data_IF_179539490610
#
_entry.id   IF_179539490610
#
_cell.length_a   1.000
_cell.length_b   1.000
_cell.length_c   1.000
_cell.angle_alpha   90.00
_cell.angle_beta   90.00
_cell.angle_gamma   90.00
#
_symmetry.space_group_name_H-M   'P 1'
#
loop_
_entity.id
_entity.type
_entity.pdbx_description
1 polymer ?
#
# COMPACT_ATOMS: atom_id res chain seq x y z
N UNK A 1 -18.57 -9.42 -1.21
CA UNK A 1 -17.17 -9.85 -1.87
C UNK A 1 -16.44 -10.56 -0.94
N UNK A 2 -16.00 -9.98 0.57
CA UNK A 2 -15.60 -10.97 1.62
C UNK A 2 -16.34 -12.49 1.62
N UNK A 3 -17.40 -12.75 1.42
CA UNK A 3 -17.75 -13.87 1.66
C UNK A 3 -17.42 -14.57 0.75
N UNK A 4 -17.37 -14.25 -0.71
CA UNK A 4 -17.19 -15.26 -1.97
C UNK A 4 -15.39 -14.55 -2.27
N UNK A 5 -14.33 -14.42 -1.38
CA UNK A 5 -13.30 -14.23 -1.79
C UNK A 5 -12.58 -16.08 -1.25
N UNK A 6 -11.84 -16.07 -2.05
CA UNK A 6 -10.64 -16.79 -1.34
C UNK A 6 -9.77 -16.61 -0.02
N UNK A 7 -10.03 -17.41 0.96
CA UNK A 7 -9.10 -16.86 2.23
C UNK A 7 -7.90 -16.70 1.53
N UNK A 8 -7.23 -16.06 2.73
CA UNK A 8 -5.57 -16.27 2.72
C UNK A 8 -5.17 -16.32 4.01
N UNK A 9 -4.41 -17.53 4.73
CA UNK A 9 -4.08 -17.35 5.77
C UNK A 9 -2.87 -17.33 6.37
N UNK A 10 -2.69 -15.79 6.58
CA UNK A 10 -0.88 -15.96 7.06
C UNK A 10 -0.99 -15.52 8.67
N UNK A 11 -0.44 -16.06 8.96
CA UNK A 11 0.03 -16.07 10.39
C UNK A 11 0.24 -14.88 11.08
N UNK A 12 -0.21 -14.61 12.37
CA UNK A 12 0.06 -13.36 13.50
C UNK A 12 -0.77 -12.36 12.47
N UNK A 13 -0.65 -11.11 13.49
CA UNK A 13 -0.90 -9.85 12.80
C UNK A 13 -0.46 -9.25 11.04
N UNK A 14 -1.67 -8.74 10.61
CA UNK A 14 -0.78 -8.14 8.94
C UNK A 14 -1.41 -7.10 8.96
N UNK A 15 -0.61 -6.13 8.19
CA UNK A 15 -0.79 -4.73 7.37
C UNK A 15 -1.28 -4.57 6.38
N UNK A 16 -2.05 -4.11 5.84
CA UNK A 16 -1.80 -3.97 4.09
C UNK A 16 -2.19 -2.03 4.00
N UNK A 17 -1.08 -1.86 3.25
CA UNK A 17 -0.89 -0.69 2.47
C UNK A 17 -1.56 -0.59 1.13
N UNK A 18 -2.48 0.31 0.89
CA UNK A 18 -2.94 0.28 -0.63
C UNK A 18 -3.89 1.52 -0.61
N UNK A 19 -3.30 2.05 -2.26
CA UNK A 19 -4.46 3.33 -2.30
C UNK A 19 -5.76 2.70 -3.23
N UNK A 20 -6.78 3.39 -3.20
CA UNK A 20 -8.22 3.25 -4.20
C UNK A 20 -7.99 3.16 -5.60
N UNK A 21 -7.14 3.98 -6.12
CA UNK A 21 -6.54 4.46 -7.32
C UNK A 21 -7.97 5.23 -8.09
N UNK A 22 -7.69 5.89 -8.53
CA UNK A 22 -8.80 6.73 -9.52
C UNK A 22 -8.25 7.92 -9.47
N UNK A 23 -7.19 8.71 -8.85
CA UNK A 23 -7.16 10.01 -8.65
C UNK A 23 -6.04 10.57 -9.80
N UNK A 24 -6.31 9.61 -11.36
CA UNK A 24 -5.81 10.48 -12.52
C UNK A 24 -4.12 11.15 -12.17
N UNK A 25 -3.63 10.89 -11.40
CA UNK A 25 -2.18 11.28 -11.23
C UNK A 25 -1.45 10.71 -12.03
N UNK A 26 -1.17 9.41 -12.50
CA UNK A 26 -0.28 8.00 -13.14
C UNK A 26 1.22 8.29 -12.48
N UNK A 27 0.85 7.82 -11.29
CA UNK A 27 2.36 8.47 -10.29
C UNK A 27 3.15 6.35 -10.38
N UNK A 28 4.24 6.95 -9.65
CA UNK A 28 4.86 5.61 -9.48
C UNK A 28 4.08 4.55 -8.54
N UNK A 29 4.41 2.98 -8.20
CA UNK A 29 3.75 2.83 -7.56
C UNK A 29 3.93 3.22 -6.01
N UNK A 30 3.99 4.10 -5.38
CA UNK A 30 4.16 4.40 -4.43
C UNK A 30 3.83 3.69 -2.68
N UNK A 31 2.93 3.09 -2.82
CA UNK A 31 2.33 1.88 -1.89
C UNK A 31 3.21 0.92 -1.66
N UNK A 32 3.40 0.22 -3.33
CA UNK A 32 4.31 -0.76 -3.21
C UNK A 32 5.45 -0.89 -3.01
N UNK A 33 6.07 0.14 -3.42
CA UNK A 33 7.64 0.72 -2.78
C UNK A 33 7.33 0.82 -1.29
N UNK A 34 6.55 1.50 -0.64
CA UNK A 34 6.51 1.76 1.04
C UNK A 34 5.85 -0.08 1.32
N UNK A 35 5.31 -0.92 0.55
CA UNK A 35 4.69 -2.26 1.08
C UNK A 35 6.42 -2.89 1.77
N UNK A 36 7.42 -2.52 0.54
CA UNK A 36 8.55 -3.78 0.59
C UNK A 36 9.27 -2.86 1.48
N UNK A 37 9.67 -1.50 1.46
CA UNK A 37 10.04 -0.70 2.85
C UNK A 37 9.40 -0.91 4.19
N UNK A 38 8.27 -1.12 4.65
CA UNK A 38 7.57 -1.37 5.66
C UNK A 38 8.19 -3.11 6.20
N UNK A 39 8.01 -3.95 4.97
CA UNK A 39 8.11 -5.19 5.37
C UNK A 39 9.56 -5.64 5.70
N UNK A 40 10.51 -4.54 5.23
CA UNK A 40 11.96 -4.45 5.71
C UNK A 40 12.28 -4.01 6.95
N UNK A 41 11.20 -3.18 7.44
CA UNK A 41 11.62 -2.40 8.31
C UNK A 41 11.14 -3.24 9.85
N UNK A 42 10.53 -4.68 9.53
CA UNK A 42 9.56 -5.34 10.30
C UNK A 42 8.24 -5.94 10.34
N UNK A 43 7.47 -5.20 9.78
CA UNK A 43 5.88 -5.30 9.70
C UNK A 43 6.01 -6.52 8.86
N UNK A 44 4.76 -7.64 9.11
CA UNK A 44 4.23 -7.69 8.07
C UNK A 44 3.05 -7.53 7.38
N UNK A 45 3.80 -7.50 6.27
CA UNK A 45 2.84 -7.10 5.02
C UNK A 45 2.08 -8.33 3.90
N UNK A 46 0.78 -8.04 3.68
CA UNK A 46 -0.40 -8.53 2.89
C UNK A 46 -0.59 -7.55 1.79
N UNK A 47 -0.10 -7.13 1.00
CA UNK A 47 -0.29 -6.31 0.22
C UNK A 47 -1.59 -6.75 -0.88
N UNK A 48 -2.68 -6.39 -0.64
CA UNK A 48 -3.23 -6.61 -2.07
C UNK A 48 -3.82 -5.40 -2.54
N UNK A 49 -3.88 -5.95 -4.55
CA UNK A 49 -3.80 -4.77 -5.17
C UNK A 49 -4.02 -5.85 -6.60
N UNK A 50 -4.06 -5.06 -7.76
CA UNK A 50 -4.82 -5.02 -8.59
C UNK A 50 -3.88 -4.84 -10.00
N UNK A 51 -3.91 -5.60 -11.56
CA UNK A 51 -3.45 -4.55 -12.26
C UNK A 51 -4.28 -3.56 -12.73
N UNK A 52 -3.54 -2.49 -13.57
CA UNK A 52 -4.03 -1.41 -13.82
C UNK A 52 -5.60 -1.32 -14.48
N UNK A 53 -6.56 -0.56 -13.44
CA UNK A 53 -7.69 -0.15 -14.67
C UNK A 53 -7.62 0.58 -15.84
N UNK A 54 -7.10 1.90 -15.27
CA UNK A 54 -7.73 3.20 -15.78
C UNK A 54 -5.60 3.73 -15.99
N UNK A 55 -4.77 3.54 -15.18
CA UNK A 55 -3.47 4.10 -15.13
C UNK A 55 -2.67 3.19 -15.76
N UNK A 56 -1.38 3.55 -16.19
CA UNK A 56 -0.60 2.57 -17.13
C UNK A 56 0.27 1.77 -16.26
N UNK A 57 0.12 1.58 -14.55
CA UNK A 57 0.32 0.51 -14.19
C UNK A 57 0.27 0.14 -12.89
N UNK A 58 -0.83 -0.91 -13.18
CA UNK A 58 -1.04 -1.17 -11.34
C UNK A 58 -0.22 -1.74 -10.27
N UNK A 59 -0.67 -1.64 -8.98
CA UNK A 59 0.74 -3.11 -7.90
C UNK A 59 0.72 -3.59 -8.38
N UNK A 60 -0.19 -5.04 -9.22
CA UNK A 60 0.36 -6.21 -10.15
C UNK A 60 1.04 -5.80 -10.69
N UNK A 61 0.82 -5.21 -12.16
CA UNK A 61 1.76 -5.01 -13.20
C UNK A 61 3.48 -4.73 -12.45
N UNK A 62 3.59 -3.48 -11.25
CA UNK A 62 5.11 -3.24 -11.34
C UNK A 62 5.39 -4.58 -10.38
N UNK A 63 4.73 -5.34 -9.29
CA UNK A 63 5.38 -6.90 -8.65
C UNK A 63 5.66 -8.09 -9.69
N UNK A 64 5.10 -7.94 -10.91
CA UNK A 64 5.26 -8.66 -11.78
C UNK A 64 6.82 -8.60 -12.63
N UNK A 65 6.53 -6.99 -13.32
CA UNK A 65 7.92 -6.61 -13.72
C UNK A 65 8.90 -6.77 -13.01
N UNK A 66 8.74 -6.66 -11.14
CA UNK A 66 9.88 -7.15 -10.68
C UNK A 66 10.27 -8.14 -10.48
N UNK A 67 9.51 -9.22 -10.88
CA UNK A 67 9.81 -10.31 -11.01
C UNK A 67 9.41 -11.60 -9.93
N UNK A 68 7.82 -11.03 -9.50
CA UNK A 68 7.42 -11.88 -8.39
C UNK A 68 5.86 -12.05 -9.23
N UNK A 69 6.29 -13.31 -9.43
CA UNK A 69 4.92 -14.16 -10.18
C UNK A 69 3.28 -13.32 -9.67
N UNK A 70 2.09 -13.36 -10.28
CA UNK A 70 1.22 -13.18 -9.60
C UNK A 70 0.02 -13.91 -9.86
N UNK A 71 0.34 -15.42 -10.16
CA UNK A 71 -0.09 -16.31 -11.21
C UNK A 71 -0.49 -18.25 -9.57
N UNK A 72 0.41 -17.44 -8.19
CA UNK A 72 1.18 -18.17 -7.30
C UNK A 72 -0.88 -18.42 -7.06
N UNK A 73 -0.80 -20.35 -6.24
CA UNK A 73 -1.56 -20.73 -5.69
C UNK A 73 -1.61 -20.20 -3.73
N UNK A 74 -2.88 -19.64 -3.61
CA UNK A 74 -3.48 -19.66 -2.30
C UNK A 74 -2.22 -19.60 -1.30
N UNK A 75 -2.16 -21.26 -1.09
CA UNK A 75 -1.47 -21.74 0.07
C UNK A 75 0.36 -21.34 -0.12
N UNK A 76 1.01 -20.97 -1.67
CA UNK A 76 1.86 -20.93 -1.89
C UNK A 76 2.10 -18.66 -1.53
N UNK A 77 1.06 -18.48 -1.76
CA UNK A 77 0.96 -16.98 -1.48
C UNK A 77 1.09 -16.60 0.01
N UNK A 78 0.30 -17.53 1.12
CA UNK A 78 0.25 -17.31 2.37
C UNK A 78 1.42 -18.02 3.11
N UNK A 79 2.30 -18.79 2.69
CA UNK A 79 3.26 -19.66 3.02
C UNK A 79 5.12 -18.22 2.56
N UNK A 80 4.93 -18.01 1.92
CA UNK A 80 5.71 -16.33 1.44
C UNK A 80 5.32 -15.32 1.84
N UNK A 81 4.47 -14.70 2.95
CA UNK A 81 4.26 -13.86 3.41
C UNK A 81 4.20 -14.23 4.88
N UNK A 82 4.40 -15.56 5.12
CA UNK A 82 4.89 -16.45 6.98
C UNK A 82 6.66 -16.43 6.82
N UNK A 83 7.25 -17.07 5.82
CA UNK A 83 8.53 -17.09 6.00
C UNK A 83 9.19 -15.61 5.65
N UNK A 84 8.96 -14.47 4.81
CA UNK A 84 9.90 -13.39 4.27
C UNK A 84 9.19 -12.02 5.46
N UNK A 85 7.74 -12.46 5.63
CA UNK A 85 7.39 -10.89 6.18
C UNK A 85 6.65 -10.02 5.20
N UNK A 86 6.34 -10.66 3.73
CA UNK A 86 5.66 -10.03 3.37
C UNK A 86 5.00 -10.90 1.67
N UNK A 87 3.77 -10.73 1.61
CA UNK A 87 3.27 -11.15 0.18
C UNK A 87 2.53 -10.38 -0.61
N UNK A 88 2.20 -10.76 -1.48
CA UNK A 88 0.92 -9.79 -2.70
C UNK A 88 -0.41 -11.00 -2.77
N UNK A 89 -1.48 -10.11 -2.41
CA UNK A 89 -2.45 -10.70 -2.59
C UNK A 89 -3.26 -10.49 -4.02
N UNK A 90 -3.14 -11.07 -5.19
CA UNK A 90 -3.49 -10.99 -6.48
C UNK A 90 -4.80 -10.29 -6.11
N UNK A 91 -5.70 -9.81 -6.45
CA UNK A 91 -7.32 -9.58 -6.67
C UNK A 91 -8.05 -10.68 -8.03
N UNK A 92 -7.22 -10.73 -8.69
CA UNK A 92 -7.81 -11.63 -9.66
C UNK A 92 -7.87 -13.43 -9.13
N UNK A 93 -6.69 -13.41 -8.62
CA UNK A 93 -6.91 -14.84 -8.19
C UNK A 93 -8.22 -15.03 -6.69
N UNK A 94 -7.72 -13.95 -5.71
CA UNK A 94 -8.65 -14.04 -4.78
C UNK A 94 -9.77 -13.51 -4.34
N UNK A 95 -10.93 -13.26 -5.42
CA UNK A 95 -11.62 -12.26 -5.66
C UNK A 95 -12.41 -13.05 -7.22
N UNK A 96 -12.63 -14.39 -7.76
CA UNK A 96 -12.90 -14.55 -8.79
C UNK A 96 -14.24 -14.45 -9.04
N UNK A 97 -15.20 -13.81 -8.05
CA UNK A 97 -16.95 -13.42 -8.35
C UNK A 97 -16.72 -11.98 -9.30
N UNK A 98 -15.24 -11.06 -9.22
CA UNK A 98 -15.15 -10.03 -9.63
C UNK A 98 -15.45 -9.95 -11.33
N UNK A 99 -15.31 -11.33 -11.68
CA UNK A 99 -15.41 -11.51 -13.49
C UNK A 99 -16.60 -11.18 -13.78
N UNK A 100 -17.92 -10.94 -13.01
CA UNK A 100 -18.68 -10.96 -13.50
C UNK A 100 -19.43 -9.78 -13.52
N UNK A 101 -19.02 -8.74 -12.15
CA UNK A 101 -18.89 -7.11 -12.42
C UNK A 101 -18.15 -6.53 -13.28
N UNK A 102 -16.57 -7.01 -13.65
CA UNK A 102 -15.66 -6.46 -14.86
C UNK A 102 -16.36 -5.65 -16.00
N UNK A 103 -16.98 -6.47 -16.71
CA UNK A 103 -17.28 -6.25 -17.95
C UNK A 103 -18.64 -5.06 -17.87
N UNK A 104 -19.69 -4.94 -16.22
CA UNK A 104 -20.45 -3.93 -16.00
C UNK A 104 -19.65 -2.92 -15.66
N UNK A 105 -18.71 -3.13 -15.19
CA UNK A 105 -18.18 -1.76 -14.73
C UNK A 105 -17.58 -1.04 -15.84
N UNK A 106 -16.86 -1.36 -16.91
CA UNK A 106 -16.11 -1.16 -18.26
C UNK A 106 -17.25 -0.75 -19.16
N UNK A 107 -18.23 -1.20 -19.05
CA UNK A 107 -19.32 -0.62 -19.61
C UNK A 107 -20.36 0.65 -19.29
N UNK A 108 -19.98 0.64 -17.98
CA UNK A 108 -20.92 2.18 -17.60
C UNK A 108 -19.70 3.23 -17.83
N UNK A 109 -18.52 3.12 -17.43
CA UNK A 109 -17.59 3.83 -18.04
C UNK A 109 -17.57 5.43 -16.63
N UNK A 110 -18.29 4.99 -15.86
CA UNK A 110 -18.52 6.44 -14.87
C UNK A 110 -17.68 5.81 -13.18
N UNK A 111 -17.46 6.47 -12.20
CA UNK A 111 -16.74 5.77 -11.04
C UNK A 111 -18.36 5.44 -10.27
N UNK A 112 -17.93 3.90 -9.70
CA UNK A 112 -18.84 3.66 -8.69
C UNK A 112 -18.43 2.82 -7.20
N UNK A 113 -19.29 2.45 -6.56
CA UNK A 113 -19.13 1.72 -5.35
C UNK A 113 -17.58 1.04 -5.26
N UNK A 114 -17.65 0.11 -6.21
CA UNK A 114 -16.33 -1.01 -6.29
C UNK A 114 -15.22 -0.29 -6.45
N UNK A 115 -15.16 1.27 -6.71
CA UNK A 115 -14.12 1.97 -7.05
C UNK A 115 -12.76 2.04 -5.72
N UNK A 116 -13.92 1.78 -4.24
CA UNK A 116 -13.59 2.23 -2.96
C UNK A 116 -13.49 0.54 -2.13
N UNK A 117 -14.37 -0.28 -3.15
CA UNK A 117 -14.32 -1.86 -2.26
C UNK A 117 -12.88 -2.66 -2.73
N UNK A 118 -11.94 -2.68 -3.35
CA UNK A 118 -11.05 -2.85 -3.56
C UNK A 118 -9.88 -3.06 -2.12
N UNK A 119 -9.32 -1.97 -1.25
CA UNK A 119 -9.21 -2.02 -0.36
C UNK A 119 -9.84 -2.32 1.29
N UNK A 120 -11.06 -2.46 0.87
CA UNK A 120 -12.04 -3.33 2.32
C UNK A 120 -12.08 -4.57 2.01
N UNK A 121 -11.47 -5.43 0.77
CA UNK A 121 -11.53 -6.58 0.48
C UNK A 121 -10.22 -7.57 0.85
N UNK A 122 -9.27 -6.78 1.13
CA UNK A 122 -8.21 -7.78 1.35
C UNK A 122 -8.37 -9.24 1.94
N UNK A 123 -7.66 -10.22 1.23
CA UNK A 123 -8.09 -11.77 1.60
C UNK A 123 -8.02 -12.36 3.06
N UNK A 124 -6.83 -11.64 3.29
CA UNK A 124 -6.37 -12.10 4.48
C UNK A 124 -7.00 -11.47 5.91
N UNK A 125 -7.64 -10.74 5.54
CA UNK A 125 -8.21 -9.75 6.65
C UNK A 125 -7.15 -9.00 7.94
N UNK A 126 -6.85 -7.86 6.97
CA UNK A 126 -5.16 -7.56 8.02
C UNK A 126 -5.66 -6.63 8.79
N UNK A 127 -5.26 -7.14 10.27
CA UNK A 127 -5.30 -5.87 11.75
C UNK A 127 -5.40 -4.69 11.45
N UNK A 128 -4.48 -4.61 10.45
CA UNK A 128 -3.68 -2.98 10.62
C UNK A 128 -3.59 -2.57 9.16
N UNK A 129 -4.14 -1.34 8.78
CA UNK A 129 -4.53 -0.70 7.27
C UNK A 129 -3.92 0.65 7.34
N UNK A 130 -3.42 0.89 6.32
CA UNK A 130 -2.81 2.16 5.78
C UNK A 130 -3.62 2.66 4.69
N UNK A 131 -4.30 3.25 4.55
CA UNK A 131 -5.13 2.96 2.91
C UNK A 131 -5.25 4.78 2.56
N UNK A 132 -4.70 4.67 1.02
CA UNK A 132 -5.31 5.78 0.50
C UNK A 132 -6.28 5.70 -0.06
N UNK A 133 -6.96 7.20 -0.52
CA UNK A 133 -8.67 7.41 -0.77
C UNK A 133 -8.28 8.64 -1.67
N UNK A 134 -8.80 8.57 -2.68
CA UNK A 134 -8.26 9.77 -3.49
C UNK A 134 -9.55 10.52 -3.66
N UNK A 135 -10.94 10.13 -3.01
CA UNK A 135 -11.65 10.87 -2.58
C UNK A 135 -12.30 11.10 -1.29
N UNK A 136 -11.81 12.16 -0.81
CA UNK A 136 -12.04 13.09 1.10
C UNK A 136 -13.39 12.79 1.31
N UNK A 137 -14.61 12.71 0.32
CA UNK A 137 -15.92 12.62 0.95
C UNK A 137 -16.14 10.75 1.51
N UNK A 138 -15.66 9.88 0.68
CA UNK A 138 -15.32 8.28 0.91
C UNK A 138 -14.73 8.16 2.54
N UNK A 139 -13.53 8.99 2.56
CA UNK A 139 -12.46 8.51 3.36
C UNK A 139 -12.63 8.20 4.81
N UNK A 140 -13.73 9.40 5.17
CA UNK A 140 -14.45 8.79 6.75
C UNK A 140 -15.14 7.56 6.52
N UNK A 141 -15.90 7.26 5.69
CA UNK A 141 -16.67 5.98 5.35
C UNK A 141 -16.19 4.53 5.58
N UNK A 142 -14.49 5.12 4.76
CA UNK A 142 -13.89 3.86 4.57
C UNK A 142 -13.21 3.24 6.02
N UNK A 143 -12.96 4.24 6.87
CA UNK A 143 -12.24 4.10 8.13
C UNK A 143 -13.08 3.62 9.32
N UNK A 144 -14.64 3.80 8.99
CA UNK A 144 -15.54 3.84 9.70
C UNK A 144 -16.18 2.24 9.48
N UNK A 145 -15.74 1.71 8.27
CA UNK A 145 -16.11 -0.10 8.11
C UNK A 145 -14.85 -0.67 8.74
N UNK A 146 -13.48 -0.01 8.61
CA UNK A 146 -12.40 -0.33 9.48
C UNK A 146 -12.71 -0.69 10.85
N UNK A 147 -12.77 0.46 11.40
CA UNK A 147 -13.42 0.44 12.95
C UNK A 147 -14.72 -0.54 13.14
N UNK A 148 -15.51 -0.30 12.52
CA UNK A 148 -16.55 -1.42 12.82
C UNK A 148 -15.76 -3.24 12.80
N UNK A 149 -14.97 -3.34 12.14
CA UNK A 149 -14.50 -4.85 11.81
C UNK A 149 -13.30 -4.94 12.64
N UNK A 150 -12.99 -4.52 13.61
CA UNK A 150 -12.53 -4.23 14.89
C UNK A 150 -10.40 -3.96 14.32
N UNK A 151 -10.55 -3.27 12.67
CA UNK A 151 -9.23 -3.45 12.53
C UNK A 151 -8.91 -1.65 13.10
N UNK A 152 -7.37 -1.71 13.18
CA UNK A 152 -6.94 -0.37 13.47
C UNK A 152 -5.70 0.52 12.14
N UNK A 153 -5.33 1.73 12.37
CA UNK A 153 -4.67 2.17 11.47
C UNK A 153 -5.14 3.52 10.75
N UNK A 154 -5.29 4.06 10.21
CA UNK A 154 -5.41 5.11 9.08
C UNK A 154 -5.80 4.72 7.95
N UNK A 155 -7.27 6.00 7.37
CA UNK A 155 -7.19 6.37 5.74
C UNK A 155 -7.09 7.51 5.30
N UNK A 156 -6.12 8.06 4.85
CA UNK A 156 -5.71 8.99 4.13
C UNK A 156 -5.69 9.40 2.63
N UNK A 157 -6.18 10.85 2.35
CA UNK A 157 -6.25 11.92 1.32
C UNK A 157 -4.90 13.09 1.83
N UNK A 158 -4.22 13.09 0.66
CA UNK A 158 -3.86 14.29 0.13
C UNK A 158 -4.67 15.53 -0.54
N UNK A 159 -3.70 16.45 -0.15
CA UNK A 159 -4.62 17.91 -0.26
C UNK A 159 -4.96 17.41 -1.70
N UNK A 160 -4.07 17.27 -2.53
CA UNK A 160 -4.45 17.14 -4.46
C UNK A 160 -5.46 16.09 -4.74
N UNK A 161 -6.06 15.61 -3.53
CA UNK A 161 -6.78 14.16 -3.78
C UNK A 161 -5.88 12.98 -4.27
N UNK A 162 -4.77 12.75 -3.74
CA UNK A 162 -3.73 11.42 -4.42
C UNK A 162 -4.68 10.74 -3.15
N UNK A 163 -4.10 9.31 -3.83
CA UNK A 163 -5.05 8.24 -3.07
C UNK A 163 -3.22 7.50 -2.07
N UNK A 164 -2.28 8.44 -2.16
CA UNK A 164 -0.82 8.34 -1.30
C UNK A 164 -0.85 9.55 -0.33
N UNK A 165 -0.15 9.26 0.91
CA UNK A 165 0.60 10.31 1.70
C UNK A 165 1.36 10.76 1.21
N UNK A 166 1.59 12.18 0.53
CA UNK A 166 1.97 12.62 -0.70
C UNK A 166 2.82 14.28 0.37
N UNK A 167 3.90 14.33 -0.10
CA UNK A 167 4.67 15.98 -0.16
C UNK A 167 3.84 17.29 -0.76
N UNK A 168 2.88 16.81 -1.08
CA UNK A 168 2.06 18.12 -2.06
C UNK A 168 1.13 19.24 -0.98
N UNK A 169 1.20 18.73 0.16
CA UNK A 169 0.88 19.71 1.10
C UNK A 169 -0.03 19.01 2.10
N UNK A 170 -0.81 19.67 3.03
CA UNK A 170 -1.57 18.79 4.31
C UNK A 170 -2.53 17.67 3.84
N UNK A 171 -2.39 16.50 4.63
CA UNK A 171 -3.04 14.81 4.81
C UNK A 171 -3.93 15.32 5.55
N UNK A 172 -5.42 15.07 5.23
CA UNK A 172 -6.09 14.39 5.79
C UNK A 172 -6.09 13.32 6.01
N UNK A 173 -6.29 12.64 7.69
CA UNK A 173 -6.04 11.38 8.07
C UNK A 173 -7.27 11.35 9.30
N UNK A 174 -7.82 9.74 8.63
CA UNK A 174 -8.70 9.27 9.72
C UNK A 174 -8.53 8.20 10.57
N UNK A 175 -7.91 7.89 11.36
CA UNK A 175 -7.15 7.34 13.00
C UNK A 175 -8.29 6.21 13.25
N UNK A 176 -7.78 5.20 12.99
CA UNK A 176 -8.72 4.07 13.70
C UNK A 176 -8.00 3.22 14.77
N UNK A 177 -8.93 3.36 15.46
CA UNK A 177 -7.94 2.71 17.25
C UNK A 177 -9.62 2.26 17.96
N UNK A 178 -9.27 1.43 18.38
CA UNK A 178 -10.57 0.78 19.66
C UNK A 178 -12.32 1.33 18.95
N UNK A 179 -12.12 1.18 17.81
CA UNK A 179 -13.47 0.95 16.89
C UNK A 179 -14.05 2.21 16.72
N UNK A 180 -12.99 3.19 17.01
CA UNK A 180 -12.99 4.93 16.96
C UNK A 180 -12.58 5.37 15.69
N UNK A 181 -13.09 6.17 15.51
CA UNK A 181 -12.37 7.11 13.97
C UNK A 181 -12.08 8.18 14.33
N UNK A 182 -11.18 8.69 14.41
CA UNK A 182 -10.70 10.16 14.76
C UNK A 182 -10.22 11.19 13.83
N UNK A 183 -10.90 12.01 13.31
CA UNK A 183 -10.20 12.75 12.28
C UNK A 183 -9.56 13.58 12.67
N UNK A 184 -8.16 14.12 11.91
CA UNK A 184 -6.87 14.93 12.00
C UNK A 184 -6.12 15.49 10.79
N UNK A 185 -5.84 16.63 10.76
CA UNK A 185 -4.78 16.63 10.05
C UNK A 185 -3.34 16.26 9.74
N UNK A 186 -1.86 16.23 8.83
CA UNK A 186 -0.92 15.72 9.02
C UNK A 186 -0.39 16.82 7.92
N UNK A 187 0.70 18.06 8.17
CA UNK A 187 1.33 18.27 7.23
C UNK A 187 2.74 17.55 7.38
N UNK A 188 3.28 16.52 6.29
CA UNK A 188 4.77 15.76 6.40
C UNK A 188 5.59 17.02 6.47
N UNK A 189 5.19 18.10 5.19
CA UNK A 189 6.27 19.53 5.12
C UNK A 189 6.63 20.13 6.33
N UNK A 190 5.38 20.64 6.98
CA UNK A 190 6.23 21.74 7.91
C UNK A 190 6.20 20.55 9.22
N UNK A 191 5.41 18.95 9.63
CA UNK A 191 5.53 18.64 11.06
C UNK A 191 7.05 17.41 10.85
N UNK A 192 7.31 17.17 9.69
CA UNK A 192 8.91 17.05 9.81
C UNK A 192 9.31 17.37 9.23
N UNK A 193 9.77 18.42 8.17
CA UNK A 193 10.37 19.17 7.62
C UNK A 193 11.20 18.50 6.34
N UNK A 194 10.02 17.39 5.55
CA UNK A 194 10.41 17.20 4.33
C UNK A 194 10.25 18.07 3.21
N UNK A 195 10.86 18.27 2.31
CA UNK A 195 11.01 18.70 1.32
C UNK A 195 9.32 18.73 0.63
N UNK A 196 8.90 19.59 0.10
CA UNK A 196 8.10 19.42 -0.52
C UNK A 196 8.10 18.70 -2.29
N UNK A 197 7.04 18.32 -2.97
CA UNK A 197 7.39 17.64 -4.32
C UNK A 197 6.00 17.70 -5.16
N UNK A 198 6.54 18.18 -5.95
CA UNK A 198 5.32 18.33 -7.96
C UNK A 198 4.25 17.17 -8.19
N UNK A 199 3.11 17.03 -8.67
CA UNK A 199 2.60 15.53 -8.94
C UNK A 199 3.10 14.97 -10.03
N UNK A 200 4.37 15.83 -10.60
CA UNK A 200 5.19 15.75 -11.82
C UNK A 200 6.19 14.93 -11.62
N UNK A 201 6.98 15.13 -10.40
CA UNK A 201 8.17 14.35 -9.82
C UNK A 201 7.89 13.36 -9.09
N UNK A 202 6.08 12.56 -9.28
CA UNK A 202 5.79 11.35 -8.45
C UNK A 202 5.38 10.52 -9.70
N UNK A 203 5.80 11.12 -10.78
CA UNK A 203 5.19 10.17 -11.87
C UNK A 203 5.88 9.15 -13.03
N UNK A 204 4.95 8.02 -13.19
CA UNK A 204 5.01 6.94 -13.17
C UNK A 204 4.92 7.12 -15.02
N UNK A 205 5.27 5.84 -15.27
CA UNK A 205 5.01 5.45 -16.65
C UNK A 205 4.22 3.43 -16.91
N UNK A 206 4.72 3.18 -17.84
CA UNK A 206 4.95 1.66 -17.89
C UNK A 206 5.36 0.95 -17.09
N UNK A 207 4.88 -0.33 -17.05
CA UNK A 207 5.28 -1.40 -15.80
C UNK A 207 7.13 -1.25 -15.21
N UNK A 208 7.97 -1.39 -16.56
CA UNK A 208 8.81 -1.41 -17.03
C UNK A 208 10.16 -0.42 -16.20
N UNK A 209 9.08 0.91 -16.71
CA UNK A 209 9.82 2.01 -16.27
C UNK A 209 9.56 1.95 -14.62
N UNK A 210 8.25 1.80 -13.95
CA UNK A 210 8.20 1.96 -12.47
C UNK A 210 8.84 0.76 -12.07
N UNK A 211 9.15 -0.42 -12.64
CA UNK A 211 10.00 -1.09 -12.08
C UNK A 211 11.32 -1.24 -12.02
N UNK A 212 11.96 0.11 -12.98
CA UNK A 212 13.69 0.39 -13.18
C UNK A 212 13.62 1.57 -11.96
N UNK A 213 12.54 2.50 -11.65
CA UNK A 213 13.14 3.55 -10.36
C UNK A 213 12.67 2.94 -9.37
N UNK A 214 11.60 1.70 -9.14
CA UNK A 214 11.48 0.97 -8.01
C UNK A 214 13.23 0.50 -7.61
N UNK A 215 13.69 -0.37 -8.51
CA UNK A 215 15.26 -0.95 -8.40
C UNK A 215 15.66 0.61 -7.78
N UNK A 216 15.79 1.19 -8.52
CA UNK A 216 16.99 2.56 -8.49
C UNK A 216 16.21 3.10 -7.04
N UNK A 217 15.66 3.44 -6.51
CA UNK A 217 15.18 3.46 -5.00
C UNK A 217 15.63 3.13 -4.57
N UNK A 218 15.41 1.11 -4.28
CA UNK A 218 16.12 0.47 -3.49
C UNK A 218 17.46 0.50 -3.37
N UNK A 219 18.12 0.91 -4.84
CA UNK A 219 19.65 0.90 -5.02
C UNK A 219 19.78 2.16 -4.30
N UNK A 220 19.22 3.01 -3.54
CA UNK A 220 19.87 4.64 -2.67
C UNK A 220 20.25 5.16 -3.83
N UNK A 221 19.59 5.24 -5.38
CA UNK A 221 20.21 6.08 -6.25
C UNK A 221 18.60 7.17 -5.69
N UNK A 222 19.18 8.41 -6.63
CA UNK A 222 18.41 9.61 -6.22
C UNK A 222 16.95 9.68 -7.52
N UNK A 223 15.81 9.24 -6.64
CA UNK A 223 14.87 9.46 -7.03
C UNK A 223 13.92 10.29 -6.61
N UNK A 224 13.46 10.79 -7.80
CA UNK A 224 12.08 12.29 -7.16
C UNK A 224 11.04 11.60 -5.89
N UNK A 225 10.48 10.43 -6.42
CA UNK A 225 9.75 9.74 -5.22
C UNK A 225 10.45 9.14 -4.00
N UNK A 226 11.46 9.48 -4.03
CA UNK A 226 12.21 8.27 -2.71
C UNK A 226 11.39 8.87 -1.69
N UNK A 227 11.50 10.05 -1.39
CA UNK A 227 11.07 10.73 -0.01
C UNK A 227 9.45 10.21 0.42
N UNK A 228 9.13 10.70 -0.51
CA UNK A 228 7.02 10.08 -1.06
C UNK A 228 6.70 8.68 -0.54
N UNK A 229 7.95 7.63 -1.50
CA UNK A 229 7.57 6.58 -0.97
C UNK A 229 8.36 5.93 0.40
N UNK A 230 9.19 6.70 1.35
CA UNK A 230 9.38 6.42 2.78
C UNK A 230 8.11 6.96 3.34
N UNK A 231 7.65 7.92 3.25
CA UNK A 231 6.29 8.54 4.05
C UNK A 231 5.24 7.49 3.62
N UNK A 232 5.27 6.78 2.70
CA UNK A 232 4.01 5.47 2.27
C UNK A 232 4.37 4.37 3.18
N UNK A 233 5.82 4.18 3.33
CA UNK A 233 5.83 3.27 4.68
C UNK A 233 6.15 3.24 5.80
N UNK A 234 6.12 4.69 5.93
CA UNK A 234 6.18 5.13 7.46
C UNK A 234 4.57 5.12 8.16
N UNK A 235 3.65 5.29 6.81
CA UNK A 235 2.23 5.89 7.43
C UNK A 235 2.05 3.77 7.66
N UNK A 236 2.47 2.78 6.94
CA UNK A 236 1.97 1.39 7.32
C UNK A 236 2.65 1.00 8.54
N UNK A 237 4.20 1.51 8.90
CA UNK A 237 4.77 1.25 10.32
C UNK A 237 3.98 1.71 11.39
N UNK A 238 3.69 3.22 11.17
CA UNK A 238 2.94 3.79 12.06
C UNK A 238 1.03 2.77 12.39
N UNK A 239 0.83 2.55 11.25
CA UNK A 239 -0.31 1.80 11.16
C UNK A 239 -0.52 0.46 12.20
N UNK A 240 0.50 -0.21 11.48
CA UNK A 240 0.74 -1.56 12.39
C UNK A 240 1.47 -1.19 13.96
N UNK A 241 2.08 0.04 13.86
CA UNK A 241 2.50 0.43 15.63
C UNK A 241 3.58 -0.08 16.15
N UNK A 242 3.86 -1.83 16.18
CA UNK A 242 4.48 -2.52 17.37
C UNK A 242 5.98 -1.91 17.36
N UNK A 243 6.31 -1.23 16.24
CA UNK A 243 8.40 -1.00 16.10
C UNK A 243 8.38 0.25 16.41
N UNK A 244 7.22 1.27 17.10
CA UNK A 244 7.45 2.67 17.61
C UNK A 244 7.28 2.85 18.68
N UNK A 245 7.33 3.49 19.05
CA UNK A 245 6.52 4.34 20.72
C UNK A 245 5.68 5.09 20.31
N UNK A 246 4.62 4.86 21.23
CA UNK A 246 3.07 6.05 21.61
C UNK A 246 3.45 7.28 21.64
N UNK A 247 2.91 8.39 21.66
CA UNK A 247 2.99 9.68 21.45
C UNK A 247 2.31 9.85 20.40
N UNK A 248 2.49 11.50 19.70
CA UNK A 248 1.59 12.34 19.24
C UNK A 248 2.00 11.39 17.66
N UNK A 249 0.88 11.83 16.68
CA UNK A 249 1.10 11.47 15.26
C UNK A 249 2.24 11.97 14.57
N UNK A 250 2.51 12.87 14.75
CA UNK A 250 4.39 13.65 14.30
C UNK A 250 4.98 12.78 15.05
N UNK A 251 5.34 12.71 15.68
CA UNK A 251 6.00 12.02 16.52
C UNK A 251 6.38 10.10 16.13
N UNK A 252 5.51 9.66 15.73
CA UNK A 252 4.73 8.39 15.45
C UNK A 252 6.02 8.37 14.29
N UNK A 253 4.71 8.91 13.10
CA UNK A 253 6.11 9.45 11.66
C UNK A 253 6.97 9.72 11.72
N UNK A 254 7.32 10.50 12.53
CA UNK A 254 9.11 10.84 12.83
C UNK A 254 9.55 9.38 12.94
N UNK A 255 9.40 8.77 13.86
CA UNK A 255 10.19 7.51 14.08
C UNK A 255 10.01 6.39 12.50
N UNK A 256 8.87 6.34 12.64
CA UNK A 256 8.32 5.13 11.30
C UNK A 256 9.37 5.79 10.18
N UNK A 257 9.35 6.92 9.81
CA UNK A 257 10.34 7.61 8.68
C UNK A 257 11.82 7.55 8.90
N UNK A 258 11.72 7.44 9.90
CA UNK A 258 13.55 7.05 10.40
C UNK A 258 14.21 5.34 10.06
N UNK A 259 13.42 4.79 10.09
CA UNK A 259 13.10 3.38 10.32
C UNK A 259 12.84 2.95 8.69
N UNK A 260 12.04 3.28 8.04
CA UNK A 260 11.97 3.01 6.79
C UNK A 260 13.03 3.86 5.55
N UNK A 261 13.66 4.77 6.26
CA UNK A 261 14.84 5.37 5.11
C UNK A 261 15.85 4.01 5.94
N UNK A 262 15.93 3.99 6.78
CA UNK A 262 17.07 2.52 7.26
C UNK A 262 17.07 1.68 6.88
N UNK A 263 15.87 1.01 6.37
CA UNK A 263 15.61 -0.18 5.74
C UNK A 263 16.29 0.19 4.88
N UNK A 264 16.00 1.39 3.81
CA UNK A 264 16.65 1.61 2.39
C UNK A 264 17.92 1.33 2.42
N UNK A 265 18.44 2.55 3.40
CA UNK A 265 20.23 3.35 3.40
C UNK A 265 20.70 2.04 3.39
N UNK A 266 20.23 0.72 4.65
CA UNK A 266 21.51 -0.49 4.99
C UNK A 266 20.87 -1.59 3.85
N UNK A 267 20.04 -1.27 2.64
CA UNK A 267 20.32 -2.63 1.91
C UNK A 267 19.03 -3.65 1.91
N UNK A 268 18.58 -3.34 3.41
CA UNK A 268 17.83 -4.32 3.43
C UNK A 268 16.52 -4.58 3.11
N UNK A 269 15.80 -3.74 2.43
CA UNK A 269 14.60 -3.50 1.62
C UNK A 269 14.71 -3.96 -0.20
N UNK A 270 16.35 -3.70 -0.31
CA UNK A 270 16.87 -4.73 -1.65
C UNK A 270 17.19 -6.58 -1.59
N UNK A 271 17.49 -6.60 -0.51
CA UNK A 271 17.89 -8.40 0.10
C UNK A 271 16.66 -8.68 0.06
N UNK A 272 14.75 -7.51 0.84
CA UNK A 272 13.94 -8.56 0.83
C UNK A 272 13.23 -8.65 -0.29
N UNK A 273 13.42 -7.56 -1.08
CA UNK A 273 12.84 -7.82 -2.47
C UNK A 273 13.20 -8.96 -3.64
N UNK A 274 14.94 -9.17 -3.21
CA UNK A 274 15.76 -10.28 -4.40
C UNK A 274 15.10 -11.46 -3.34
N UNK A 275 14.91 -11.85 -1.68
CA UNK A 275 14.27 -13.29 -1.23
C UNK A 275 13.28 -13.04 -1.81
N UNK A 276 12.27 -12.35 -1.91
CA UNK A 276 10.36 -12.43 -2.12
C UNK A 276 10.78 -13.22 -3.53
N UNK A 277 11.09 -11.91 -4.51
CA UNK A 277 11.25 -12.51 -6.42
C UNK A 277 11.93 -14.07 -6.17
N UNK A 278 13.29 -14.42 -5.62
CA UNK A 278 13.34 -16.29 -5.58
C UNK A 278 12.50 -16.95 -4.88
N UNK A 279 11.90 -16.52 -4.21
CA UNK A 279 10.88 -17.36 -3.14
C UNK A 279 9.83 -17.74 -3.83
N UNK A 280 9.12 -16.71 -4.63
CA UNK A 280 8.12 -16.78 -5.40
C UNK A 280 8.39 -17.31 -6.15
N UNK A 281 9.56 -17.18 -7.30
CA UNK A 281 9.32 -18.16 -8.44
C UNK A 281 9.94 -19.72 -8.30
N UNK A 282 10.32 -19.70 -6.79
CA UNK A 282 10.70 -21.41 -6.51
C UNK A 282 9.05 -22.25 -5.98
N UNK A 283 8.21 -21.30 -6.23
CA UNK A 283 6.62 -21.65 -5.52
C UNK A 283 6.05 -21.83 -6.88
N UNK A 284 6.14 -21.12 -7.86
CA UNK A 284 5.62 -21.23 -9.59
C UNK A 284 5.64 -22.96 -9.66
N UNK A 285 4.34 -22.96 -9.71
CA UNK A 285 4.44 -24.86 -10.20
C UNK A 285 4.50 -25.14 -11.72
#
# INVERSE_FOLDING_TARGET
MVSHAVPLNVSGETTDIVGTGGDKAATVNLSSMGAVVAAAAGVKIVKHGNRAASSKCGSGDVIEALGVPLDLAPEAVAEIGDEIGITFAFAKTFHPAMRFVGPVRSALGIPCVFNVLGPLTNPANPKHVAIGCADRTLSPLMAQVYANRGQSGMVYTSSEGLDEMALTGPVSVWLIADGKVTATEFNPITELGLDPVTPEQLRGGEPELNASIFRDFLDGKPVASRTTALLNAASAIVADGHLIADGSLTDRFRQAYGLAQEAVDSGKAKDLLERWVKLAQSKRA
#
